data_IF_475209411608
#
_entry.id   IF_475209411608
#
_cell.length_a   1.000
_cell.length_b   1.000
_cell.length_c   1.000
_cell.angle_alpha   90.00
_cell.angle_beta   90.00
_cell.angle_gamma   90.00
#
_symmetry.space_group_name_H-M   'P 1'
#
loop_
_entity.id
_entity.type
_entity.pdbx_description
1 polymer ?
#
# COMPACT_ATOMS: atom_id res chain seq x y z
N UNK A 1 18.58 7.52 12.34
CA UNK A 1 18.63 6.85 11.22
C UNK A 1 19.36 5.44 11.35
N UNK A 2 18.15 4.27 11.09
CA UNK A 2 18.16 2.67 11.26
C UNK A 2 18.93 2.21 10.02
N UNK A 3 20.24 2.03 10.29
CA UNK A 3 20.90 1.93 8.88
C UNK A 3 21.40 0.33 8.97
N UNK A 4 20.72 -0.51 7.61
CA UNK A 4 21.06 -2.02 7.76
C UNK A 4 22.48 -1.89 7.03
N UNK A 5 23.68 -2.66 7.79
CA UNK A 5 24.84 -2.77 7.14
C UNK A 5 25.18 -3.05 5.63
N UNK A 6 24.27 -2.57 5.06
CA UNK A 6 25.04 -2.80 3.40
C UNK A 6 24.52 -1.42 2.54
N UNK A 7 24.19 -0.02 3.34
CA UNK A 7 24.13 1.10 2.30
C UNK A 7 22.81 1.51 2.28
N UNK A 8 21.74 0.90 2.07
CA UNK A 8 20.50 1.43 2.13
C UNK A 8 20.17 2.49 3.42
N UNK A 9 19.68 3.67 3.00
CA UNK A 9 19.25 4.09 3.86
C UNK A 9 17.77 5.00 4.04
N UNK A 10 17.13 4.74 4.50
CA UNK A 10 15.67 5.25 4.62
C UNK A 10 15.31 6.72 4.96
N UNK A 11 15.22 7.37 4.06
CA UNK A 11 15.13 8.68 4.55
C UNK A 11 13.06 9.13 5.08
N UNK A 12 12.65 10.25 5.47
CA UNK A 12 11.51 10.69 6.29
C UNK A 12 11.19 9.30 6.77
N UNK A 13 11.22 8.83 7.30
CA UNK A 13 11.18 7.79 8.91
C UNK A 13 9.34 8.15 9.29
N UNK A 14 8.35 8.11 8.96
CA UNK A 14 7.38 8.76 9.76
C UNK A 14 6.46 7.05 10.03
N UNK A 15 7.20 6.19 10.00
CA UNK A 15 6.56 4.98 10.77
C UNK A 15 6.05 4.71 12.06
N UNK A 16 4.99 3.84 11.59
CA UNK A 16 3.98 3.53 13.02
C UNK A 16 4.56 1.79 13.14
N UNK A 17 3.96 1.58 14.76
CA UNK A 17 3.62 0.19 14.76
C UNK A 17 2.50 -0.09 13.79
N UNK A 18 2.61 -1.43 13.46
CA UNK A 18 1.55 -1.75 12.45
C UNK A 18 1.78 -2.76 11.83
N UNK A 19 1.02 -3.73 11.07
CA UNK A 19 0.68 -5.42 10.31
C UNK A 19 1.73 -4.78 9.25
N UNK A 20 3.17 -5.38 9.13
CA UNK A 20 3.98 -5.38 8.23
C UNK A 20 3.34 -4.50 6.82
N UNK A 21 2.00 -5.38 6.40
CA UNK A 21 1.78 -5.31 5.18
C UNK A 21 1.53 -3.97 4.82
N UNK A 22 2.01 -3.15 5.68
CA UNK A 22 0.97 -1.12 6.03
C UNK A 22 2.65 -0.43 4.72
N UNK A 23 3.14 -0.98 4.95
CA UNK A 23 4.53 -0.91 4.05
C UNK A 23 4.61 -1.07 2.51
N UNK A 24 4.28 -2.08 2.23
CA UNK A 24 4.29 -2.36 0.97
C UNK A 24 3.06 -1.88 -0.43
N UNK A 25 2.27 -1.16 0.43
CA UNK A 25 1.30 -0.64 -0.55
C UNK A 25 1.80 0.21 -1.94
N UNK A 26 2.73 1.09 -1.33
CA UNK A 26 3.10 1.79 -2.31
C UNK A 26 3.62 1.47 -3.57
N UNK A 27 4.20 0.48 -3.74
CA UNK A 27 4.85 -0.36 -4.61
C UNK A 27 3.83 -0.67 -5.59
N UNK A 28 2.74 -0.81 -5.85
CA UNK A 28 1.52 -1.48 -6.50
C UNK A 28 1.49 -0.53 -7.78
N UNK A 29 1.54 -1.24 -8.54
CA UNK A 29 1.03 -0.22 -10.33
C UNK A 29 0.07 -0.83 -10.62
N UNK A 30 0.05 -2.18 -10.86
CA UNK A 30 -0.90 -3.19 -11.17
C UNK A 30 -1.44 -4.02 -10.15
N UNK A 31 -2.88 -3.46 -9.60
CA UNK A 31 -3.46 -4.47 -8.63
C UNK A 31 -3.43 -5.87 -8.50
N UNK A 32 -3.91 -6.56 -9.52
CA UNK A 32 -4.08 -7.57 -9.64
C UNK A 32 -2.48 -8.33 -9.67
N UNK A 33 -1.58 -8.08 -10.58
CA UNK A 33 -0.37 -8.88 -10.52
C UNK A 33 0.70 -8.57 -9.30
N UNK A 34 0.31 -6.98 -8.96
CA UNK A 34 1.33 -6.75 -7.54
C UNK A 34 0.66 -7.05 -6.27
N UNK A 35 -0.29 -7.71 -5.98
CA UNK A 35 -1.23 -7.79 -4.44
C UNK A 35 -0.59 -9.33 -5.14
N UNK A 36 -0.97 -10.07 -5.93
CA UNK A 36 -0.38 -11.95 -6.12
C UNK A 36 0.83 -12.09 -5.97
N UNK A 37 1.98 -11.15 -6.07
CA UNK A 37 3.56 -11.16 -5.99
C UNK A 37 3.56 -10.57 -4.84
N UNK A 38 3.29 -10.14 -3.94
CA UNK A 38 3.27 -9.33 -2.64
C UNK A 38 3.00 -10.76 -1.66
N UNK A 39 1.79 -11.00 -1.95
CA UNK A 39 1.06 -12.97 -1.17
C UNK A 39 2.00 -13.68 -1.01
N UNK A 40 2.65 -14.10 -2.46
CA UNK A 40 3.68 -15.47 -2.85
C UNK A 40 4.84 -15.11 -1.92
N UNK A 41 5.48 -13.78 -2.21
CA UNK A 41 6.83 -13.19 -1.67
C UNK A 41 6.88 -13.12 0.26
N UNK A 42 5.48 -13.05 0.60
CA UNK A 42 5.62 -12.66 2.21
C UNK A 42 4.80 -13.87 2.92
N UNK A 43 4.32 -14.66 1.67
CA UNK A 43 3.44 -15.99 2.15
C UNK A 43 2.46 -15.81 2.87
N UNK A 44 1.59 -14.55 2.66
CA UNK A 44 0.38 -14.32 2.92
C UNK A 44 -0.98 -14.64 2.09
N UNK A 45 -2.21 -14.61 2.57
CA UNK A 45 -3.58 -14.84 1.89
C UNK A 45 -3.65 -13.49 0.61
N UNK A 46 -4.23 -13.66 -0.56
CA UNK A 46 -4.33 -12.57 -1.27
C UNK A 46 -5.55 -12.00 -1.20
N UNK A 47 -6.84 -12.87 -0.37
CA UNK A 47 -7.50 -11.43 -0.16
C UNK A 47 -7.07 -10.67 0.92
N UNK A 48 -6.53 -10.91 1.97
CA UNK A 48 -5.92 -10.54 3.02
C UNK A 48 -5.09 -8.63 2.31
N UNK A 49 -4.18 -9.27 1.21
CA UNK A 49 -3.11 -8.48 0.89
C UNK A 49 -3.97 -7.42 0.50
N UNK A 50 -4.88 -8.00 -0.48
CA UNK A 50 -6.11 -7.04 -1.33
C UNK A 50 -7.00 -5.94 -0.50
N UNK A 51 -7.18 -6.98 0.53
CA UNK A 51 -8.20 -5.99 1.74
C UNK A 51 -7.25 -4.73 2.47
N UNK A 52 -6.16 -5.25 2.84
CA UNK A 52 -5.25 -3.83 3.22
C UNK A 52 -4.87 -3.18 2.01
N UNK A 53 -4.51 -3.25 1.35
CA UNK A 53 -4.09 -2.53 -0.32
C UNK A 53 -5.56 -1.45 -0.18
N UNK A 54 -6.53 -2.09 -0.45
CA UNK A 54 -8.02 -1.38 -0.86
C UNK A 54 -8.07 -0.22 1.03
N UNK A 55 -8.27 -0.79 2.10
CA UNK A 55 -7.58 0.12 3.07
C UNK A 55 -6.93 1.85 2.65
N UNK A 56 -5.41 1.11 2.51
CA UNK A 56 -4.68 1.89 1.96
C UNK A 56 -5.07 3.27 1.22
N UNK A 57 -5.66 2.42 -0.25
CA UNK A 57 -5.61 3.73 -1.18
C UNK A 57 -6.57 4.43 -0.67
N UNK A 58 -7.84 4.14 0.21
CA UNK A 58 -9.44 4.59 0.49
C UNK A 58 -8.32 6.00 1.55
N UNK A 59 -7.54 5.52 2.48
CA UNK A 59 -6.60 6.84 3.53
C UNK A 59 -5.82 7.68 2.57
N UNK A 60 -5.90 6.91 1.47
CA UNK A 60 -4.65 8.19 0.68
C UNK A 60 -5.56 8.79 -0.14
N UNK A 61 -6.73 8.79 -0.07
CA UNK A 61 -7.89 9.40 -1.00
C UNK A 61 -8.30 10.46 -0.27
N UNK A 62 -8.27 10.08 1.57
CA UNK A 62 -8.95 11.27 2.24
C UNK A 62 -7.93 11.74 2.89
N UNK A 63 -6.66 11.44 2.77
CA UNK A 63 -5.49 12.76 2.84
C UNK A 63 -5.15 13.32 1.83
N UNK A 64 -5.72 12.79 0.36
CA UNK A 64 -5.78 14.23 -0.55
C UNK A 64 -6.75 15.10 -0.75
N UNK A 65 -7.90 14.45 0.14
CA UNK A 65 -8.81 15.54 0.42
C UNK A 65 -8.54 16.63 0.74
N UNK A 66 -7.92 16.48 2.61
CA UNK A 66 -8.10 17.13 3.24
C UNK A 66 -6.58 18.18 2.78
N UNK A 67 -6.03 17.95 1.97
CA UNK A 67 -4.65 18.63 1.38
C UNK A 67 -5.40 19.10 0.40
N UNK A 68 -6.65 19.25 -0.10
CA UNK A 68 -7.34 20.01 -1.10
C UNK A 68 -6.52 19.54 -3.00
N UNK A 69 -5.89 18.00 -2.43
CA UNK A 69 -5.62 17.14 -3.80
C UNK A 69 -6.65 16.73 -4.42
N UNK A 70 -6.93 16.24 -5.58
CA UNK A 70 -7.65 15.24 -6.26
C UNK A 70 -7.36 13.69 -5.79
N UNK A 71 -8.64 12.85 -5.41
CA UNK A 71 -8.56 11.98 -5.40
C UNK A 71 -8.84 10.73 -6.18
N UNK A 72 -9.14 10.82 -7.56
CA UNK A 72 -9.61 10.31 -8.46
C UNK A 72 -8.54 9.34 -8.66
N UNK A 73 -7.40 9.10 -8.55
CA UNK A 73 -6.45 8.25 -8.76
C UNK A 73 -6.59 6.62 -7.92
N UNK A 74 -6.71 7.50 -6.23
CA UNK A 74 -6.56 6.44 -5.52
C UNK A 74 -8.19 6.23 -5.45
N UNK A 75 -9.41 6.64 -5.36
CA UNK A 75 -10.72 5.99 -5.90
C UNK A 75 -10.93 5.13 -7.19
N UNK A 76 -10.14 5.52 -8.27
CA UNK A 76 -10.19 4.32 -9.05
C UNK A 76 -9.27 2.75 -8.78
N UNK A 77 -7.66 3.20 -8.42
CA UNK A 77 -7.21 2.31 -8.09
C UNK A 77 -8.19 1.49 -6.66
N UNK A 78 -9.13 1.88 -5.95
CA UNK A 78 -9.81 1.75 -4.87
C UNK A 78 -11.05 0.98 -5.82
N UNK A 79 -11.83 1.13 -6.58
CA UNK A 79 -12.70 0.30 -7.78
C UNK A 79 -12.13 -0.72 -8.42
N UNK A 80 -10.73 -1.07 -8.34
CA UNK A 80 -9.88 -1.81 -9.27
C UNK A 80 -10.08 -3.36 -8.08
N UNK A 81 -9.34 -2.35 -6.92
CA UNK A 81 -9.24 -3.55 -5.98
C UNK A 81 -10.49 -3.95 -5.25
N UNK A 82 -11.67 -3.32 -5.40
CA UNK A 82 -12.91 -3.51 -4.60
C UNK A 82 -13.57 -4.87 -5.93
N UNK A 83 -13.19 -5.06 -7.08
CA UNK A 83 -13.51 -6.19 -7.48
C UNK A 83 -13.06 -7.50 -7.75
N UNK A 84 -11.46 -7.45 -7.04
CA UNK A 84 -10.94 -8.67 -6.32
C UNK A 84 -10.98 -9.23 -5.33
N UNK A 85 -11.71 -8.56 -4.30
CA UNK A 85 -12.16 -8.22 -3.16
C UNK A 85 -13.18 -9.18 -2.82
#
# INVERSE_FOLDING_TARGET
MLTCNDGWKIIDPKGGVGFPINEYWSFVMNVEKDTQYIALFFGYDVLFVRQWYFVHVILAACWNLENNLSADLFLDLAAKTHKLI
#
